data_IF_846045005709
#
_entry.id   IF_846045005709
#
_cell.length_a   1.000
_cell.length_b   1.000
_cell.length_c   1.000
_cell.angle_alpha   90.00
_cell.angle_beta   90.00
_cell.angle_gamma   90.00
#
_symmetry.space_group_name_H-M   'P 1'
#
loop_
_entity.id
_entity.type
_entity.pdbx_description
1 polymer ?
#
# COMPACT_ATOMS: atom_id res chain seq x y z
N UNK A 1 33.80 29.07 -26.71
CA UNK A 1 32.97 29.08 -25.70
C UNK A 1 31.82 27.87 -25.58
N UNK A 2 31.57 26.88 -25.44
CA UNK A 2 30.51 25.86 -25.11
C UNK A 2 30.08 26.24 -24.21
N UNK A 3 28.67 26.41 -23.67
CA UNK A 3 27.71 26.20 -21.99
C UNK A 3 27.85 24.62 -22.59
N UNK A 4 29.15 23.96 -21.03
CA UNK A 4 28.58 22.65 -20.16
C UNK A 4 27.34 23.12 -19.80
N UNK A 5 26.30 22.46 -20.63
CA UNK A 5 24.85 21.78 -19.81
C UNK A 5 25.52 20.85 -18.39
N UNK A 6 25.14 21.30 -17.35
CA UNK A 6 24.96 20.90 -16.51
C UNK A 6 23.90 20.01 -16.45
N UNK A 7 23.02 19.42 -17.11
CA UNK A 7 22.19 18.20 -16.29
C UNK A 7 22.73 17.20 -15.41
N UNK A 8 22.38 18.70 -14.08
CA UNK A 8 22.89 17.66 -12.56
C UNK A 8 21.03 17.13 -12.70
N UNK A 9 20.78 15.85 -12.83
CA UNK A 9 19.89 14.66 -12.85
C UNK A 9 20.01 14.84 -11.17
N UNK A 10 18.67 15.66 -11.05
CA UNK A 10 18.16 15.42 -9.76
C UNK A 10 17.27 14.03 -9.58
N UNK A 11 17.98 13.29 -9.23
CA UNK A 11 17.64 11.62 -9.05
C UNK A 11 16.19 12.11 -7.74
N UNK A 12 15.07 12.05 -8.33
CA UNK A 12 13.76 12.44 -7.34
C UNK A 12 13.60 10.92 -6.66
N UNK A 13 12.53 11.15 -5.68
CA UNK A 13 12.45 9.62 -4.56
C UNK A 13 12.46 8.58 -5.82
N UNK A 14 12.03 7.23 -4.61
CA UNK A 14 11.76 6.07 -5.19
C UNK A 14 11.04 5.82 -4.52
N UNK A 15 9.19 5.32 -5.55
CA UNK A 15 7.85 5.22 -4.74
C UNK A 15 7.77 3.74 -5.00
N UNK A 16 7.93 2.93 -3.89
CA UNK A 16 7.80 1.57 -4.08
C UNK A 16 6.08 1.25 -3.40
N UNK A 17 5.49 0.41 -4.45
CA UNK A 17 4.69 0.14 -4.25
C UNK A 17 4.33 -1.17 -3.65
N UNK A 18 3.56 -2.09 -3.30
CA UNK A 18 3.61 -3.35 -2.59
C UNK A 18 2.51 -3.44 -3.57
N UNK A 19 1.51 -4.36 -3.86
CA UNK A 19 0.74 -4.42 -4.67
C UNK A 19 0.29 -6.06 -4.88
N UNK A 20 -0.87 -6.64 -5.05
CA UNK A 20 -1.66 -7.60 -5.04
C UNK A 20 -2.68 -7.75 -3.99
N UNK A 21 -3.45 -8.73 -4.44
CA UNK A 21 -4.79 -9.26 -3.41
C UNK A 21 -4.87 -9.37 -2.09
N UNK A 22 -5.71 -8.69 -1.42
CA UNK A 22 -5.80 -8.77 0.02
C UNK A 22 -5.27 -10.50 0.69
N UNK A 23 -4.83 -10.56 1.67
CA UNK A 23 -3.93 -11.71 2.20
C UNK A 23 -2.79 -12.13 1.58
N UNK A 24 -2.59 -11.33 0.48
CA UNK A 24 -1.07 -11.79 0.09
C UNK A 24 0.41 -11.50 0.75
N UNK A 25 -0.12 -10.82 2.09
CA UNK A 25 1.30 -10.88 2.72
C UNK A 25 1.94 -9.10 2.82
N UNK A 26 1.11 -7.99 1.82
CA UNK A 26 1.64 -6.89 1.71
C UNK A 26 2.34 -6.39 3.26
N UNK A 27 1.41 -6.11 4.04
CA UNK A 27 1.76 -5.37 5.80
C UNK A 27 3.04 -5.54 6.31
N UNK A 28 3.26 -7.09 6.28
CA UNK A 28 4.15 -7.80 6.32
C UNK A 28 5.95 -7.60 5.79
N UNK A 29 5.63 -7.62 4.30
CA UNK A 29 6.84 -7.13 3.83
C UNK A 29 6.99 -5.67 3.70
N UNK A 30 5.81 -4.73 4.29
CA UNK A 30 6.46 -3.36 3.97
C UNK A 30 7.19 -3.02 5.63
N UNK A 31 6.86 -4.10 6.46
CA UNK A 31 7.80 -4.09 7.53
C UNK A 31 9.15 -4.63 7.61
N UNK A 32 9.43 -5.52 6.76
CA UNK A 32 10.55 -5.79 6.79
C UNK A 32 11.35 -4.72 5.46
N UNK A 33 10.99 -4.15 4.96
CA UNK A 33 11.07 -3.05 3.97
C UNK A 33 11.82 -1.88 4.78
N UNK A 34 10.62 -1.41 5.65
CA UNK A 34 10.96 -0.79 6.98
C UNK A 34 12.32 -1.18 7.68
N UNK A 35 12.85 -2.30 7.90
CA UNK A 35 13.64 -2.60 8.81
C UNK A 35 14.84 -2.40 7.86
N UNK A 36 15.14 -2.86 6.73
CA UNK A 36 15.89 -2.80 6.14
C UNK A 36 16.41 -1.14 5.56
N UNK A 37 15.31 -0.40 5.06
CA UNK A 37 15.22 0.83 4.64
C UNK A 37 14.85 2.25 5.99
N UNK A 38 15.33 2.40 7.54
CA UNK A 38 14.75 2.94 8.35
C UNK A 38 14.33 4.52 7.86
N UNK A 39 14.94 5.30 6.91
CA UNK A 39 14.11 6.36 6.56
C UNK A 39 13.06 6.41 5.22
N UNK A 40 12.69 5.29 5.47
CA UNK A 40 11.76 5.27 4.61
C UNK A 40 10.34 5.86 4.83
N UNK A 41 10.13 6.60 4.03
CA UNK A 41 8.83 7.14 4.68
C UNK A 41 7.51 6.47 4.19
N UNK A 42 6.50 5.28 5.16
CA UNK A 42 6.08 4.74 4.73
C UNK A 42 3.92 5.46 4.26
N UNK A 43 3.44 4.93 3.58
CA UNK A 43 2.01 5.90 3.68
C UNK A 43 0.99 4.53 2.89
N UNK A 44 0.16 4.56 4.28
CA UNK A 44 -1.07 3.35 4.27
C UNK A 44 -2.22 4.00 4.73
N UNK A 45 -3.10 3.58 3.52
CA UNK A 45 -4.17 3.79 2.80
C UNK A 45 -5.23 3.19 4.31
N UNK A 46 -4.47 1.91 4.48
CA UNK A 46 -5.69 1.28 5.91
C UNK A 46 -5.52 1.94 7.13
N UNK A 47 -4.17 2.90 7.33
CA UNK A 47 -3.82 3.82 8.73
C UNK A 47 -5.08 4.80 8.62
N UNK A 48 -5.06 5.35 7.16
CA UNK A 48 -5.44 6.29 7.31
C UNK A 48 -7.20 6.10 7.38
N UNK A 49 -7.56 5.39 6.74
CA UNK A 49 -9.14 4.96 7.00
C UNK A 49 -9.58 4.44 8.57
N UNK A 50 -8.85 3.39 9.27
CA UNK A 50 -8.75 3.28 10.27
C UNK A 50 -8.92 5.03 11.63
N UNK A 51 -7.60 5.68 10.97
CA UNK A 51 -8.36 6.45 11.64
C UNK A 51 -9.46 7.61 11.23
N UNK A 52 -9.70 8.14 10.00
CA UNK A 52 -10.85 8.14 9.94
C UNK A 52 -12.06 8.03 10.74
N UNK A 53 -12.27 6.59 10.39
CA UNK A 53 -13.24 5.48 11.30
C UNK A 53 -13.69 6.27 12.53
N UNK A 54 -12.43 5.74 13.53
CA UNK A 54 -12.05 6.46 14.92
C UNK A 54 -12.86 7.70 14.79
N UNK A 55 -12.21 8.48 14.36
CA UNK A 55 -13.17 10.21 14.27
C UNK A 55 -14.05 10.06 14.14
N UNK A 56 -14.35 9.80 13.45
CA UNK A 56 -15.84 10.18 12.56
C UNK A 56 -17.18 8.91 12.92
N UNK A 57 -16.71 7.73 13.00
CA UNK A 57 -17.36 6.85 12.64
C UNK A 57 -18.27 7.05 11.20
N UNK A 58 -19.48 5.60 11.10
CA UNK A 58 -20.39 5.70 10.14
C UNK A 58 -21.51 4.55 10.83
N UNK A 59 -22.37 5.14 10.38
CA UNK A 59 -24.18 4.07 10.49
C UNK A 59 -24.46 3.50 9.35
N UNK A 60 -23.73 3.45 8.04
CA UNK A 60 -24.30 2.78 6.67
C UNK A 60 -23.15 2.53 5.60
N UNK A 61 -23.27 1.98 4.80
CA UNK A 61 -22.40 1.51 3.25
C UNK A 61 -21.83 3.40 3.00
N UNK A 62 -23.11 4.01 2.96
CA UNK A 62 -23.01 5.25 2.14
C UNK A 62 -21.49 6.14 2.84
N UNK A 63 -22.03 6.72 4.08
CA UNK A 63 -21.32 7.13 4.74
C UNK A 63 -19.75 6.45 5.04
N UNK A 64 -19.86 5.65 5.18
CA UNK A 64 -18.36 4.21 5.05
C UNK A 64 -17.73 4.87 3.76
N UNK A 65 -18.75 4.52 2.63
CA UNK A 65 -17.63 5.09 0.90
C UNK A 65 -17.37 6.65 1.05
N UNK A 66 -18.18 7.12 1.64
CA UNK A 66 -18.05 8.89 2.07
C UNK A 66 -16.51 9.20 2.64
N UNK A 67 -16.37 8.43 4.11
CA UNK A 67 -14.55 8.31 4.54
C UNK A 67 -13.81 7.54 3.75
N UNK A 68 -14.40 6.30 3.12
CA UNK A 68 -13.16 5.64 2.01
C UNK A 68 -12.75 6.85 0.93
N UNK A 69 -13.52 7.27 0.48
CA UNK A 69 -13.15 8.51 -0.73
C UNK A 69 -12.62 9.77 -0.03
N UNK A 70 -13.06 10.21 1.34
CA UNK A 70 -11.83 11.00 2.06
C UNK A 70 -10.50 10.63 2.38
N UNK A 71 -10.47 9.18 2.80
CA UNK A 71 -9.08 9.05 3.31
C UNK A 71 -8.12 8.61 1.55
N UNK A 72 -8.76 8.33 0.65
CA UNK A 72 -7.90 8.43 -0.90
C UNK A 72 -7.71 9.76 -0.84
N UNK A 73 -8.21 10.52 -0.88
CA UNK A 73 -7.60 11.96 -0.77
C UNK A 73 -6.56 12.16 -0.42
N UNK A 74 -6.52 11.98 0.90
CA UNK A 74 -5.49 11.95 2.05
C UNK A 74 -3.96 11.06 1.91
N UNK A 75 -4.53 9.88 1.28
CA UNK A 75 -3.51 9.19 0.82
C UNK A 75 -2.63 9.31 -0.34
N UNK A 76 -3.41 10.28 -1.10
CA UNK A 76 -2.18 11.13 -2.49
C UNK A 76 -1.76 11.94 -2.06
N UNK A 77 -2.35 13.05 -1.10
CA UNK A 77 -2.21 13.79 -0.44
C UNK A 77 -0.30 14.15 0.36
N UNK A 78 -0.95 12.73 1.00
CA UNK A 78 0.79 12.43 1.48
C UNK A 78 1.83 11.49 1.09
N UNK A 79 1.20 10.78 -0.05
CA UNK A 79 2.30 9.88 -0.92
C UNK A 79 3.15 11.48 -1.66
N UNK A 80 2.40 12.74 -2.23
CA UNK A 80 2.34 13.84 -2.73
C UNK A 80 3.40 14.49 -1.78
N UNK A 81 3.42 14.52 -0.67
CA UNK A 81 4.19 15.61 0.55
C UNK A 81 5.13 14.72 0.86
N UNK A 82 5.39 13.14 0.67
CA UNK A 82 6.84 12.33 0.91
C UNK A 82 7.72 12.55 -0.03
N UNK A 83 6.97 12.59 -1.56
CA UNK A 83 7.51 12.97 -2.54
C UNK A 83 8.26 13.91 -2.56
N UNK A 84 7.51 15.07 -2.13
CA UNK A 84 8.51 16.59 -1.89
C UNK A 84 9.10 16.87 -1.26
N UNK A 85 9.13 16.88 0.27
CA UNK A 85 9.96 16.66 1.43
C UNK A 85 11.35 15.65 0.96
N UNK A 86 11.52 14.89 0.12
CA UNK A 86 12.46 14.12 0.09
C UNK A 86 13.09 14.67 -1.25
N UNK A 87 12.80 15.69 -1.95
CA UNK A 87 13.50 16.41 -3.07
C UNK A 87 14.23 17.57 -2.37
N UNK A 88 13.77 17.77 -0.99
CA UNK A 88 14.68 19.02 -0.67
C UNK A 88 15.17 18.86 0.87
N UNK A 89 15.29 17.86 1.17
CA UNK A 89 15.99 17.76 2.42
C UNK A 89 17.66 17.58 1.58
N UNK A 90 18.14 18.55 1.62
CA UNK A 90 19.77 18.83 1.32
C UNK A 90 20.38 18.64 2.24
N UNK A 91 20.61 17.60 2.94
CA UNK A 91 21.41 17.08 4.50
C UNK A 91 21.87 15.62 4.32
N UNK A 92 22.75 15.96 3.16
CA UNK A 92 23.97 15.00 2.49
C UNK A 92 24.99 14.53 3.84
N UNK A 93 24.63 13.32 4.21
CA UNK A 93 26.14 12.53 4.41
C UNK A 93 25.84 11.18 3.81
N UNK A 94 25.00 10.67 2.66
CA UNK A 94 25.98 9.97 1.95
C UNK A 94 25.07 10.40 0.32
N UNK A 95 25.78 11.22 -0.30
CA UNK A 95 25.25 11.72 -1.93
C UNK A 95 24.83 10.68 -2.87
N UNK A 96 24.71 9.36 -2.45
CA UNK A 96 24.01 8.96 -3.56
C UNK A 96 22.96 7.82 -3.31
N UNK A 97 22.21 8.26 -2.25
CA UNK A 97 21.04 7.30 -1.94
C UNK A 97 19.80 8.16 -2.19
N UNK A 98 18.93 7.91 -3.02
CA UNK A 98 17.68 8.10 -3.37
C UNK A 98 16.88 8.14 -1.88
N UNK A 99 15.74 8.97 -1.71
CA UNK A 99 14.30 8.69 -0.94
C UNK A 99 13.68 7.30 -0.86
N UNK A 100 13.25 7.29 -0.29
CA UNK A 100 12.11 6.08 -0.40
C UNK A 100 10.68 6.23 0.24
N UNK A 101 10.00 6.20 -0.45
CA UNK A 101 8.63 6.02 -0.01
C UNK A 101 7.34 4.74 -0.28
N UNK A 102 7.36 4.33 0.77
CA UNK A 102 6.84 3.22 0.65
C UNK A 102 5.25 2.76 0.67
N UNK A 103 4.49 2.27 0.27
CA UNK A 103 2.94 2.11 -0.02
C UNK A 103 2.43 1.09 -0.16
N UNK A 104 1.48 0.37 0.77
CA UNK A 104 0.90 -0.53 0.19
C UNK A 104 -0.90 -0.29 -0.37
N UNK A 105 -1.53 -1.49 -0.68
CA UNK A 105 -2.79 -0.98 -1.22
C UNK A 105 -3.04 -2.30 -1.94
N UNK A 106 -4.38 -3.03 -2.47
CA UNK A 106 -4.86 -4.30 -3.54
C UNK A 106 -4.95 -2.67 -4.28
N UNK A 107 -3.84 -1.96 -5.40
CA UNK A 107 -3.64 -1.40 -6.02
C UNK A 107 -4.50 -1.67 -7.54
N UNK A 108 -5.20 -0.92 -7.99
CA UNK A 108 -5.63 -1.29 -9.37
C UNK A 108 -5.38 -0.03 -10.67
N UNK A 109 -6.52 0.21 -11.58
CA UNK A 109 -6.35 0.67 -12.63
C UNK A 109 -6.88 2.19 -11.85
N UNK A 110 -7.51 1.83 -11.38
CA UNK A 110 -7.73 3.37 -10.69
C UNK A 110 -7.01 4.43 -10.01
N UNK A 111 -5.87 3.49 -9.42
CA UNK A 111 -5.05 4.79 -8.53
C UNK A 111 -4.17 5.33 -9.59
N UNK A 112 -3.70 3.92 -10.56
CA UNK A 112 -2.65 4.64 -11.69
C UNK A 112 -2.82 5.60 -12.05
N UNK A 113 -3.57 6.55 -12.73
CA UNK A 113 -2.82 7.43 -13.15
C UNK A 113 -2.85 8.56 -12.39
N UNK A 114 -3.13 8.81 -11.05
CA UNK A 114 -2.86 9.96 -10.05
C UNK A 114 -1.39 9.34 -9.56
N UNK A 115 -0.92 8.24 -9.54
CA UNK A 115 0.37 7.85 -9.26
C UNK A 115 1.18 7.99 -10.10
N UNK A 116 0.98 8.03 -11.52
CA UNK A 116 1.99 8.61 -12.40
C UNK A 116 2.12 9.57 -12.63
N UNK A 117 1.13 10.45 -12.36
CA UNK A 117 1.37 12.09 -12.71
C UNK A 117 2.07 12.59 -11.02
N UNK A 118 1.93 11.99 -10.00
CA UNK A 118 2.96 12.53 -9.04
C UNK A 118 4.26 11.76 -9.17
N UNK A 119 4.62 10.84 -9.86
CA UNK A 119 6.17 10.13 -10.40
C UNK A 119 6.45 11.49 -11.21
N UNK A 120 5.37 11.69 -12.18
CA UNK A 120 5.96 12.48 -13.40
C UNK A 120 6.57 13.65 -12.83
N UNK A 121 5.80 14.72 -11.81
CA UNK A 121 5.76 16.02 -11.30
C UNK A 121 6.96 16.21 -10.45
N UNK A 122 6.96 14.98 -9.95
CA UNK A 122 8.50 14.95 -9.00
C UNK A 122 9.82 14.37 -9.48
N UNK A 123 9.73 13.79 -10.81
CA UNK A 123 11.03 13.12 -10.77
C UNK A 123 11.16 11.51 -10.27
N UNK A 124 9.98 11.11 -9.70
CA UNK A 124 10.07 9.89 -8.75
C UNK A 124 10.45 8.51 -9.69
N UNK A 125 11.04 7.65 -9.74
CA UNK A 125 10.89 6.39 -10.06
C UNK A 125 9.39 5.60 -9.40
N UNK A 126 8.60 4.68 -9.91
CA UNK A 126 8.29 3.85 -9.21
C UNK A 126 8.78 2.57 -9.55
N UNK A 127 8.80 1.55 -8.29
CA UNK A 127 9.03 0.08 -8.10
C UNK A 127 7.55 -0.29 -7.59
N UNK A 128 6.81 -0.92 -8.44
CA UNK A 128 6.09 -2.53 -8.37
C UNK A 128 6.09 -3.61 -7.59
N UNK A 129 6.09 -3.88 -6.38
CA UNK A 129 6.21 -5.48 -6.07
C UNK A 129 4.62 -5.87 -5.82
N UNK A 130 4.61 -6.82 -6.86
CA UNK A 130 3.52 -7.48 -7.31
C UNK A 130 3.29 -8.97 -6.42
N UNK A 131 2.75 -9.19 -5.13
CA UNK A 131 2.56 -10.29 -4.43
C UNK A 131 0.96 -11.53 -5.21
N UNK A 132 1.51 -12.38 -5.62
CA UNK A 132 0.58 -13.02 -5.86
C UNK A 132 0.29 -14.52 -4.96
N UNK A 133 -0.81 -14.73 -4.98
CA UNK A 133 -0.85 -16.69 -4.31
C UNK A 133 -2.68 -17.10 -4.59
N UNK A 134 -2.39 -18.52 -4.49
CA UNK A 134 -3.79 -19.20 -4.60
C UNK A 134 -4.63 -18.31 -4.27
N UNK A 135 -6.09 -18.37 -4.93
CA UNK A 135 -7.11 -17.72 -4.15
C UNK A 135 -7.89 -18.40 -3.34
N UNK A 136 -7.96 -19.73 -3.19
CA UNK A 136 -8.44 -20.15 -1.58
C UNK A 136 -7.60 -20.32 -0.59
N UNK A 137 -6.31 -20.13 -0.86
CA UNK A 137 -4.88 -19.69 0.28
C UNK A 137 -5.38 -18.18 0.67
N UNK A 138 -5.67 -17.42 -0.02
CA UNK A 138 -6.01 -16.06 0.31
C UNK A 138 -7.51 -15.96 0.83
N UNK A 139 -8.23 -16.54 0.47
CA UNK A 139 -9.81 -16.55 1.42
C UNK A 139 -9.93 -17.30 2.67
N UNK A 140 -8.56 -18.39 3.15
CA UNK A 140 -8.47 -18.68 4.12
C UNK A 140 -7.88 -17.99 4.97
N UNK A 141 -7.16 -16.70 4.67
CA UNK A 141 -6.31 -15.84 5.29
C UNK A 141 -6.78 -14.78 5.32
N UNK A 142 -7.74 -14.30 4.90
CA UNK A 142 -8.93 -12.84 4.66
C UNK A 142 -9.99 -13.55 5.82
N UNK A 143 -10.27 -14.50 5.79
CA UNK A 143 -11.56 -15.04 6.73
C UNK A 143 -10.31 -15.20 8.26
N UNK A 144 -9.21 -15.77 8.31
CA UNK A 144 -8.26 -16.08 9.66
C UNK A 144 -8.17 -14.15 10.17
N UNK A 145 -7.80 -13.70 9.51
CA UNK A 145 -7.86 -12.12 9.38
C UNK A 145 -8.90 -11.65 9.84
N UNK A 146 -9.76 -11.48 9.37
CA UNK A 146 -11.22 -10.83 10.05
C UNK A 146 -11.84 -11.13 11.04
N UNK A 147 -11.34 -12.71 11.39
CA UNK A 147 -11.72 -12.84 12.55
C UNK A 147 -10.69 -12.52 13.73
N UNK A 148 -9.49 -12.07 13.57
CA UNK A 148 -8.75 -11.52 14.50
C UNK A 148 -9.04 -10.32 15.25
N UNK A 149 -9.37 -10.51 16.37
CA UNK A 149 -9.46 -9.26 17.75
C UNK A 149 -8.53 -8.08 17.53
N UNK A 150 -7.33 -7.83 16.57
CA UNK A 150 -6.70 -7.26 16.48
C UNK A 150 -6.93 -6.14 14.89
N UNK A 151 -7.85 -7.00 14.23
CA UNK A 151 -8.27 -6.17 12.94
C UNK A 151 -9.57 -5.09 14.10
N UNK A 152 -9.16 -3.75 13.24
CA UNK A 152 -9.85 -2.92 13.04
C UNK A 152 -11.40 -2.91 12.88
N UNK A 153 -12.89 -2.75 13.85
CA UNK A 153 -13.80 -2.96 13.10
C UNK A 153 -14.67 -2.64 12.22
N UNK A 154 -13.85 -1.03 11.82
CA UNK A 154 -14.33 -0.71 10.54
C UNK A 154 -14.32 -1.96 9.70
N UNK A 155 -13.44 -2.27 9.55
CA UNK A 155 -13.05 -3.43 8.06
C UNK A 155 -14.24 -4.59 8.11
N UNK A 156 -15.07 -4.88 8.81
CA UNK A 156 -15.96 -6.23 9.13
C UNK A 156 -17.19 -5.95 9.25
N UNK A 157 -17.73 -5.05 9.58
CA UNK A 157 -18.79 -4.38 10.16
C UNK A 157 -19.86 -3.36 8.76
N UNK A 158 -20.83 -3.12 8.94
CA UNK A 158 -21.62 -1.62 8.14
C UNK A 158 -21.72 -0.87 8.89
N UNK A 159 -22.08 -0.84 10.81
CA UNK A 159 -21.77 0.53 11.48
C UNK A 159 -20.53 0.05 12.26
N UNK A 160 -19.84 1.39 12.90
CA UNK A 160 -18.74 1.87 13.77
C UNK A 160 -19.06 3.11 14.18
N UNK A 161 -18.49 2.96 15.59
CA UNK A 161 -18.40 4.64 15.43
C UNK A 161 -17.06 4.03 17.27
N UNK A 162 -16.11 4.54 17.79
CA UNK A 162 -15.16 5.02 18.45
C UNK A 162 -15.88 4.36 19.70
N UNK A 163 -15.17 3.05 20.31
CA UNK A 163 -15.73 1.95 21.46
C UNK A 163 -16.71 1.33 21.15
N UNK A 164 -16.75 1.23 20.23
CA UNK A 164 -17.91 -0.06 19.25
C UNK A 164 -17.21 -1.40 19.76
N UNK A 165 -17.65 -2.24 20.48
CA UNK A 165 -16.75 -3.75 20.39
C UNK A 165 -17.70 -5.04 19.89
N UNK A 166 -17.02 -5.97 19.36
CA UNK A 166 -17.74 -7.29 18.97
C UNK A 166 -16.89 -8.62 19.52
N UNK A 167 -17.18 -8.92 20.90
CA UNK A 167 -16.25 -9.80 21.13
C UNK A 167 -16.22 -10.93 20.20
N UNK A 168 -17.80 -11.64 19.73
CA UNK A 168 -17.57 -12.69 18.37
C UNK A 168 -17.23 -11.95 17.46
N UNK A 169 -16.49 -12.30 16.41
CA UNK A 169 -16.20 -11.67 15.48
C UNK A 169 -16.55 -12.17 14.17
N UNK A 170 -17.12 -13.57 14.46
CA UNK A 170 -18.21 -14.18 13.75
C UNK A 170 -19.28 -13.82 13.15
N UNK A 171 -19.83 -12.85 14.14
CA UNK A 171 -20.97 -12.21 13.83
C UNK A 171 -21.37 -10.50 12.85
N UNK A 172 -20.24 -10.62 12.51
CA UNK A 172 -19.49 -9.36 12.02
C UNK A 172 -20.29 -8.75 10.44
N UNK A 173 -21.52 -8.83 10.50
CA UNK A 173 -21.84 -8.26 9.04
C UNK A 173 -21.65 -8.10 7.75
N UNK A 174 -20.47 -7.88 7.62
CA UNK A 174 -19.47 -7.25 7.02
C UNK A 174 -18.29 -8.44 6.19
N UNK A 175 -18.62 -9.41 6.96
CA UNK A 175 -17.43 -10.60 6.37
C UNK A 175 -17.60 -10.49 5.29
N UNK A 176 -16.86 -11.32 4.26
CA UNK A 176 -17.30 -11.68 3.42
C UNK A 176 -17.57 -13.33 2.67
N UNK A 177 -18.67 -14.00 2.04
CA UNK A 177 -18.62 -14.76 1.48
C UNK A 177 -17.26 -14.95 0.55
N UNK A 178 -16.88 -16.60 0.34
CA UNK A 178 -16.34 -16.55 -0.70
C UNK A 178 -16.50 -16.54 -2.03
N UNK A 179 -17.68 -16.94 -2.25
CA UNK A 179 -18.26 -16.37 -3.93
C UNK A 179 -18.04 -14.46 -3.96
N UNK A 180 -18.30 -13.57 -3.11
CA UNK A 180 -18.10 -12.45 -3.06
C UNK A 180 -16.62 -12.43 -2.66
N UNK A 181 -15.95 -12.85 -2.04
CA UNK A 181 -14.35 -12.75 -1.71
C UNK A 181 -13.36 -12.58 -3.85
N UNK A 182 -14.09 -14.00 -4.04
CA UNK A 182 -13.50 -14.40 -5.36
C UNK A 182 -13.92 -13.56 -6.32
N UNK A 183 -14.84 -13.02 -6.23
CA UNK A 183 -15.59 -11.83 -7.42
C UNK A 183 -14.85 -10.75 -7.01
N UNK A 184 -14.27 -10.09 -6.11
CA UNK A 184 -13.69 -9.03 -5.89
C UNK A 184 -12.60 -9.00 -6.10
N UNK A 185 -11.67 -10.42 -6.23
CA UNK A 185 -10.49 -10.43 -6.68
C UNK A 185 -10.31 -10.65 -7.67
N UNK A 186 -11.28 -11.02 -8.69
CA UNK A 186 -10.72 -11.43 -10.38
C UNK A 186 -11.70 -10.43 -10.96
N UNK A 187 -12.40 -9.19 -10.12
CA UNK A 187 -13.18 -8.38 -11.18
C UNK A 187 -12.35 -6.94 -11.22
N UNK A 188 -11.90 -6.84 -9.83
CA UNK A 188 -11.23 -5.32 -9.30
C UNK A 188 -9.91 -4.86 -10.09
N UNK A 189 -8.97 -5.91 -10.78
CA UNK A 189 -7.73 -5.95 -11.39
C UNK A 189 -6.94 -5.50 -10.62
N UNK A 190 -6.89 -6.06 -9.33
CA UNK A 190 -6.25 -6.16 -8.47
C UNK A 190 -3.81 -6.85 -8.62
N UNK A 191 -4.69 -7.81 -9.50
CA UNK A 191 -3.38 -8.49 -10.09
C UNK A 191 -3.05 -7.82 -11.56
N UNK A 192 -3.72 -7.21 -12.18
CA UNK A 192 -2.81 -6.86 -13.39
C UNK A 192 -2.18 -4.87 -13.05
N UNK A 193 -2.43 -4.63 -11.43
CA UNK A 193 -1.31 -3.14 -11.50
C UNK A 193 -0.33 -3.34 -11.92
N UNK A 194 0.34 -2.14 -12.36
CA UNK A 194 1.93 -2.11 -12.33
C UNK A 194 2.41 -0.78 -13.04
N UNK A 195 3.06 0.02 -12.07
CA UNK A 195 3.82 1.43 -12.36
C UNK A 195 5.08 0.95 -11.99
N UNK A 196 5.98 1.26 -13.17
CA UNK A 196 7.65 1.64 -13.19
C UNK A 196 7.78 0.11 -13.79
N UNK A 197 8.82 -0.22 -12.96
CA UNK A 197 9.65 -1.85 -13.18
C UNK A 197 8.93 -2.67 -12.10
N UNK A 198 8.58 -4.03 -12.43
CA UNK A 198 7.70 -4.98 -11.27
C UNK A 198 8.54 -5.95 -11.41
N UNK A 199 8.60 -6.36 -9.81
CA UNK A 199 9.14 -7.73 -9.52
C UNK A 199 7.82 -8.14 -8.99
N UNK A 200 7.24 -9.20 -9.92
CA UNK A 200 6.49 -10.45 -9.07
C UNK A 200 6.63 -11.38 -8.42
N UNK A 201 6.08 -11.95 -7.30
CA UNK A 201 6.32 -13.36 -6.26
C UNK A 201 5.53 -13.67 -6.03
N UNK A 202 5.38 -14.79 -6.15
CA UNK A 202 4.51 -15.80 -5.60
C UNK A 202 4.53 -15.95 -3.73
N UNK A 203 3.75 -15.50 -3.06
CA UNK A 203 3.47 -16.17 -1.75
C UNK A 203 2.12 -16.76 -1.48
N UNK A 204 1.98 -17.85 -2.40
CA UNK A 204 0.90 -18.85 -2.24
C UNK A 204 1.18 -19.35 -0.86
N UNK A 205 2.75 -20.06 -0.76
CA UNK A 205 3.70 -20.05 0.37
C UNK A 205 4.34 -18.99 0.89
N UNK A 206 4.23 -18.72 2.19
CA UNK A 206 4.91 -17.30 2.54
C UNK A 206 6.56 -18.28 3.25
N UNK A 207 6.33 -19.23 3.66
CA UNK A 207 7.69 -19.92 4.12
C UNK A 207 8.60 -20.04 2.85
N UNK A 208 8.29 -19.87 1.52
CA UNK A 208 8.80 -19.83 0.57
C UNK A 208 9.42 -18.78 -0.52
N UNK A 209 9.02 -17.30 0.68
CA UNK A 209 8.87 -15.93 0.01
C UNK A 209 10.40 -15.57 0.39
N UNK A 210 11.40 -15.21 -0.62
CA UNK A 210 12.66 -14.91 -0.57
C UNK A 210 12.70 -13.57 -0.74
N UNK A 211 12.50 -12.82 0.78
CA UNK A 211 12.60 -11.78 1.50
C UNK A 211 13.91 -10.93 1.22
N UNK A 212 14.65 -11.70 1.06
CA UNK A 212 16.33 -10.64 0.98
C UNK A 212 16.37 -10.44 -0.48
N UNK A 213 16.29 -11.32 -1.35
CA UNK A 213 15.84 -10.91 -2.69
C UNK A 213 14.78 -9.69 -3.08
N UNK A 214 13.92 -9.98 -2.43
CA UNK A 214 13.10 -8.81 -2.64
C UNK A 214 13.92 -7.10 -2.21
N UNK A 215 14.62 -7.35 -0.77
CA UNK A 215 15.22 -6.22 -0.33
C UNK A 215 15.85 -5.72 -1.28
N UNK A 216 16.91 -6.80 -1.98
CA UNK A 216 18.38 -6.50 -2.57
C UNK A 216 17.77 -5.89 -3.97
N UNK A 217 16.51 -6.28 -4.62
CA UNK A 217 16.04 -5.73 -5.85
C UNK A 217 15.45 -4.57 -6.04
N UNK A 218 15.31 -3.97 -4.06
CA UNK A 218 15.29 -2.62 -3.82
C UNK A 218 16.20 -1.74 -3.38
N UNK A 219 17.41 -2.43 -2.96
CA UNK A 219 18.36 -1.84 -2.84
C UNK A 219 19.40 -1.67 -4.30
N UNK A 220 19.34 -2.16 -5.30
CA UNK A 220 20.11 -2.04 -6.07
C UNK A 220 19.56 -1.21 -7.16
N UNK A 221 18.36 -0.35 -6.64
CA UNK A 221 17.80 0.94 -7.13
C UNK A 221 17.71 1.60 -6.84
N UNK A 222 18.03 2.35 -5.36
CA UNK A 222 18.00 2.89 -4.20
C UNK A 222 19.12 3.75 -4.40
#
# INVERSE_FOLDING_TARGET
>A
MTPASCEATVSGAILVLVAGLPGTGKSYLCTRIRERFPGCAQVSIDDIKEKLWEEHGFDNAEQKQALDRRALGIFFGEIEAALNRDAHSGDMSDDSKRPLVLSDYPFSIKQLPTLRALCERYGATALTIRLTADLEVLFERQQRRDLDPSRHLGHIVDRYHRGDSLPDRSKAAGLLSREEFYRRCTTRGYDTFRLGELLEVDATDLDTVDHEAILDWIAARS
#
